data_IF_669303141474
#
_entry.id   IF_669303141474
#
_cell.length_a   1.000
_cell.length_b   1.000
_cell.length_c   1.000
_cell.angle_alpha   90.00
_cell.angle_beta   90.00
_cell.angle_gamma   90.00
#
_symmetry.space_group_name_H-M   'P 1'
#
loop_
_entity.id
_entity.type
_entity.pdbx_description
1 polymer ?
#
# COMPACT_ATOMS: atom_id res chain seq x y z
N UNK A 1 8.10 -78.08 -33.12
CA UNK A 1 7.88 -77.70 -31.62
C UNK A 1 9.09 -76.22 -31.09
N UNK A 2 7.74 -75.07 -31.54
CA UNK A 2 8.46 -73.91 -30.99
C UNK A 2 8.63 -73.37 -29.74
N UNK A 3 9.77 -73.18 -29.45
CA UNK A 3 9.37 -72.04 -27.74
C UNK A 3 9.50 -70.93 -28.00
N UNK A 4 8.32 -70.57 -27.39
CA UNK A 4 7.86 -69.11 -27.31
C UNK A 4 8.55 -68.76 -25.80
N UNK A 5 9.93 -67.45 -26.32
CA UNK A 5 10.21 -67.15 -24.92
C UNK A 5 9.38 -65.90 -24.52
N UNK A 6 8.63 -65.63 -23.65
CA UNK A 6 8.27 -64.90 -22.87
C UNK A 6 9.12 -63.69 -22.31
N UNK A 7 9.84 -62.61 -22.80
CA UNK A 7 10.44 -61.53 -22.19
C UNK A 7 9.31 -60.51 -21.26
N UNK A 8 9.04 -61.15 -20.16
CA UNK A 8 8.46 -60.13 -19.02
C UNK A 8 9.64 -58.74 -18.55
N UNK A 9 9.03 -57.37 -19.75
CA UNK A 9 9.82 -56.24 -19.60
C UNK A 9 8.90 -55.61 -17.99
N UNK A 10 10.09 -55.35 -16.38
CA UNK A 10 9.89 -54.55 -16.13
C UNK A 10 10.28 -53.32 -16.46
N UNK A 11 8.95 -52.51 -16.68
CA UNK A 11 9.08 -50.79 -16.80
C UNK A 11 9.33 -50.28 -15.40
N UNK A 12 10.76 -49.94 -15.02
CA UNK A 12 10.55 -49.18 -14.12
C UNK A 12 10.36 -47.82 -14.23
N UNK A 13 9.20 -47.23 -13.34
CA UNK A 13 8.73 -46.03 -13.30
C UNK A 13 9.66 -45.39 -12.75
N UNK A 14 10.71 -44.64 -13.05
CA UNK A 14 11.76 -43.77 -12.37
C UNK A 14 10.81 -42.26 -12.30
N UNK A 15 10.39 -42.03 -10.91
CA UNK A 15 9.65 -40.46 -10.56
C UNK A 15 10.91 -39.98 -10.46
N UNK A 16 11.57 -39.43 -11.73
CA UNK A 16 12.34 -37.94 -11.12
C UNK A 16 11.09 -37.10 -10.36
N UNK A 17 11.97 -36.97 -9.22
CA UNK A 17 11.57 -35.83 -8.20
C UNK A 17 12.73 -34.75 -8.77
N UNK A 18 12.03 -34.17 -9.52
CA UNK A 18 12.42 -32.63 -9.39
C UNK A 18 12.29 -31.95 -8.03
N UNK A 19 13.17 -31.16 -7.85
CA UNK A 19 12.90 -30.12 -6.50
C UNK A 19 12.14 -29.42 -6.88
N UNK A 20 10.97 -29.02 -6.47
CA UNK A 20 9.52 -28.30 -6.35
C UNK A 20 10.60 -27.13 -6.12
N UNK A 21 10.89 -25.63 -6.90
CA UNK A 21 11.21 -24.85 -6.39
C UNK A 21 10.45 -24.41 -5.49
N UNK A 22 11.17 -24.17 -4.28
CA UNK A 22 10.85 -23.48 -3.39
C UNK A 22 10.15 -22.23 -3.55
N UNK A 23 9.04 -21.55 -3.60
CA UNK A 23 8.50 -20.45 -3.58
C UNK A 23 9.39 -19.72 -2.52
N UNK A 24 10.04 -18.56 -2.79
CA UNK A 24 10.33 -17.78 -1.89
C UNK A 24 9.27 -17.18 -1.66
N UNK A 25 8.86 -16.88 -0.45
CA UNK A 25 7.68 -15.59 0.13
C UNK A 25 8.49 -14.53 -0.58
N UNK A 26 7.82 -13.75 -1.07
CA UNK A 26 7.28 -12.07 -1.82
C UNK A 26 7.75 -11.24 0.08
N UNK A 27 8.53 -10.61 0.11
CA UNK A 27 8.75 -9.70 1.40
C UNK A 27 9.49 -9.05 0.87
N UNK A 28 9.04 -7.80 1.44
CA UNK A 28 9.59 -6.03 1.45
C UNK A 28 11.41 -6.50 1.61
N UNK A 29 12.17 -5.32 1.05
CA UNK A 29 13.67 -5.28 1.60
C UNK A 29 13.99 -5.19 3.14
N UNK A 30 14.77 -5.90 3.82
CA UNK A 30 14.93 -4.95 4.99
C UNK A 30 15.60 -3.46 5.15
N UNK A 31 14.53 -3.01 6.22
CA UNK A 31 15.00 -1.81 6.47
C UNK A 31 16.33 -1.63 7.07
N UNK A 32 17.32 -0.86 6.13
CA UNK A 32 18.68 -0.62 7.02
C UNK A 32 18.03 1.10 6.78
N UNK A 33 18.69 1.72 8.13
CA UNK A 33 18.63 2.87 8.30
C UNK A 33 19.95 3.72 7.37
N UNK A 34 20.77 3.09 6.96
CA UNK A 34 22.18 3.71 6.04
C UNK A 34 21.20 4.17 4.72
N UNK A 35 20.16 3.35 4.15
CA UNK A 35 19.48 4.05 3.28
C UNK A 35 18.73 4.94 3.42
N UNK A 36 17.94 6.15 4.50
CA UNK A 36 17.84 7.05 4.51
C UNK A 36 18.36 8.11 4.18
N UNK A 37 16.99 8.18 3.56
CA UNK A 37 17.58 10.31 2.51
C UNK A 37 18.24 11.50 3.35
N UNK A 38 19.43 11.44 3.11
CA UNK A 38 19.86 13.17 4.01
C UNK A 38 18.96 13.75 4.18
N UNK A 39 18.67 14.85 4.82
CA UNK A 39 17.42 16.16 4.84
C UNK A 39 18.19 17.08 4.07
N UNK A 40 17.41 16.94 2.90
CA UNK A 40 17.36 18.35 2.00
C UNK A 40 16.10 18.95 1.53
N UNK A 41 16.37 20.37 1.36
CA UNK A 41 14.81 21.11 0.57
C UNK A 41 14.16 20.19 -0.11
N UNK A 42 12.86 20.10 -0.04
CA UNK A 42 11.77 19.32 -1.68
C UNK A 42 12.28 20.16 -2.48
N UNK A 43 12.81 19.36 -4.12
CA UNK A 43 13.21 19.83 -5.13
C UNK A 43 12.76 18.85 -5.78
N UNK A 44 12.00 19.18 -7.43
CA UNK A 44 12.50 18.02 -8.29
C UNK A 44 13.79 17.59 -8.82
N UNK A 45 14.14 16.45 -9.11
CA UNK A 45 15.06 15.46 -9.46
C UNK A 45 16.15 15.89 -10.65
N UNK A 46 15.22 16.87 -11.35
CA UNK A 46 16.09 17.42 -12.67
C UNK A 46 14.80 18.61 -13.07
N UNK A 47 15.19 19.48 -14.30
CA UNK A 47 14.10 20.61 -14.86
C UNK A 47 12.93 19.94 -15.28
N UNK A 48 12.52 20.13 -14.84
CA UNK A 48 10.89 19.74 -15.12
C UNK A 48 9.73 20.70 -16.40
N UNK A 49 8.83 20.35 -17.09
CA UNK A 49 8.41 21.16 -18.00
C UNK A 49 7.07 20.57 -17.84
N UNK A 50 5.40 21.57 -17.86
CA UNK A 50 4.03 21.36 -17.72
C UNK A 50 4.06 20.43 -19.16
N UNK A 51 3.68 19.10 -19.43
CA UNK A 51 3.30 18.03 -20.64
C UNK A 51 1.80 18.13 -21.09
N UNK A 52 0.80 18.00 -19.72
CA UNK A 52 -0.27 18.06 -20.39
C UNK A 52 -0.91 19.53 -19.33
N UNK A 53 -2.41 19.55 -20.32
CA UNK A 53 -3.12 20.79 -19.55
C UNK A 53 -3.50 20.59 -17.95
N UNK A 54 -3.54 21.38 -17.02
CA UNK A 54 -4.01 20.90 -15.78
C UNK A 54 -5.83 20.48 -15.88
N UNK A 55 -6.24 19.02 -15.01
CA UNK A 55 -7.24 18.76 -14.62
C UNK A 55 -8.52 19.63 -14.69
N UNK A 56 -9.86 19.47 -14.41
CA UNK A 56 -11.07 20.09 -14.51
C UNK A 56 -11.32 19.31 -13.69
N UNK A 57 -12.29 19.69 -12.52
CA UNK A 57 -12.84 19.26 -12.06
C UNK A 57 -14.46 19.54 -11.97
N UNK A 58 -15.23 18.24 -12.17
CA UNK A 58 -16.99 18.98 -12.12
C UNK A 58 -17.26 18.87 -10.74
N UNK A 59 -18.46 20.65 -10.57
CA UNK A 59 -19.13 20.58 -9.54
C UNK A 59 -20.21 19.55 -9.09
N UNK A 60 -19.78 19.08 -7.98
CA UNK A 60 -20.67 17.84 -7.01
C UNK A 60 -22.50 17.88 -7.84
N UNK A 61 -22.64 16.84 -7.66
CA UNK A 61 -24.38 16.76 -7.75
C UNK A 61 -24.86 16.92 -6.62
N UNK A 62 -24.14 17.10 -5.32
CA UNK A 62 -24.46 16.78 -3.63
C UNK A 62 -23.58 17.30 -3.24
N UNK A 63 -24.26 18.14 -1.96
CA UNK A 63 -23.55 18.28 -0.77
C UNK A 63 -23.16 17.70 0.24
N UNK A 64 -23.86 16.11 0.08
CA UNK A 64 -23.70 15.52 1.36
C UNK A 64 -22.77 14.03 0.91
N UNK A 65 -21.52 13.42 1.38
CA UNK A 65 -20.35 13.13 1.47
C UNK A 65 -21.11 11.64 1.65
N UNK A 66 -21.45 11.19 0.34
CA UNK A 66 -22.19 9.58 0.85
C UNK A 66 -20.84 8.44 1.69
N UNK A 67 -19.96 8.36 1.12
CA UNK A 67 -18.68 8.50 1.35
C UNK A 67 -18.44 8.42 3.11
N UNK A 68 -18.46 9.66 3.48
CA UNK A 68 -18.42 9.93 4.89
C UNK A 68 -19.26 9.52 5.87
N UNK A 69 -20.66 9.14 5.39
CA UNK A 69 -21.90 9.22 6.24
C UNK A 69 -21.92 8.02 6.85
N UNK A 70 -20.98 6.51 6.39
CA UNK A 70 -21.15 5.60 7.13
C UNK A 70 -20.31 5.76 8.65
N UNK A 71 -19.25 6.87 9.09
CA UNK A 71 -18.38 6.96 9.90
C UNK A 71 -19.62 7.58 10.89
N UNK A 72 -20.52 8.03 10.87
CA UNK A 72 -21.02 8.31 12.16
C UNK A 72 -20.40 9.81 12.74
N UNK A 73 -19.95 10.70 12.03
CA UNK A 73 -19.13 11.70 12.56
C UNK A 73 -20.00 12.76 13.23
N UNK A 74 -21.24 13.28 13.43
CA UNK A 74 -21.75 13.51 14.64
C UNK A 74 -21.84 12.96 15.90
N UNK A 75 -21.14 11.85 15.88
CA UNK A 75 -21.69 11.16 17.30
C UNK A 75 -19.93 11.22 17.78
N UNK A 76 -19.45 11.10 16.77
CA UNK A 76 -17.18 11.49 16.81
C UNK A 76 -16.98 12.92 17.57
N UNK A 77 -17.32 13.88 16.32
CA UNK A 77 -16.77 14.92 16.92
C UNK A 77 -17.15 15.65 18.31
N UNK A 78 -18.26 15.35 18.64
CA UNK A 78 -18.10 15.34 20.18
C UNK A 78 -16.84 15.65 21.13
N UNK A 79 -16.17 14.16 20.68
CA UNK A 79 -14.92 13.63 21.61
C UNK A 79 -13.58 13.95 20.89
N UNK A 80 -13.70 14.43 19.38
CA UNK A 80 -12.29 14.62 18.83
C UNK A 80 -12.49 15.49 17.38
N UNK A 81 -12.07 16.36 16.84
CA UNK A 81 -12.00 16.72 15.32
C UNK A 81 -10.65 16.81 15.29
N UNK A 82 -9.63 16.21 15.63
CA UNK A 82 -8.53 16.55 15.54
C UNK A 82 -7.65 17.66 15.27
N UNK A 83 -7.81 18.94 16.13
CA UNK A 83 -7.12 19.72 16.54
C UNK A 83 -5.80 19.08 17.35
N UNK A 84 -4.83 20.07 16.76
CA UNK A 84 -3.70 19.85 17.21
C UNK A 84 -2.58 18.80 16.29
N UNK A 85 -3.77 18.40 15.56
CA UNK A 85 -2.53 17.36 14.38
C UNK A 85 -2.38 18.10 13.09
N UNK A 86 -1.31 17.43 12.44
CA UNK A 86 -0.70 17.59 11.21
C UNK A 86 -0.55 16.70 10.30
N UNK A 87 -1.68 16.80 9.48
CA UNK A 87 -1.63 15.56 8.66
C UNK A 87 -0.84 16.14 7.30
N UNK A 88 0.18 15.28 6.64
CA UNK A 88 0.74 15.01 5.72
C UNK A 88 -0.06 14.75 4.43
N UNK A 89 -0.09 15.26 3.42
CA UNK A 89 -0.47 15.09 2.02
C UNK A 89 0.36 15.22 0.92
N UNK A 90 1.35 13.62 0.93
CA UNK A 90 2.27 13.49 0.00
C UNK A 90 1.30 12.93 -1.15
N UNK A 91 1.20 13.88 -2.46
CA UNK A 91 0.31 13.49 -3.75
C UNK A 91 0.53 14.31 -4.88
N UNK A 92 -0.46 14.50 -5.54
CA UNK A 92 0.04 15.70 -6.61
C UNK A 92 -0.11 17.25 -6.34
N UNK A 93 0.02 17.80 -4.95
CA UNK A 93 -0.08 19.20 -4.63
C UNK A 93 -1.47 19.46 -3.63
N UNK A 94 -1.65 20.09 -3.04
CA UNK A 94 -2.96 20.30 -2.62
C UNK A 94 -3.65 22.00 -2.93
N UNK A 95 -4.28 22.52 -3.90
CA UNK A 95 -4.59 23.76 -4.05
C UNK A 95 -5.19 24.78 -2.97
N UNK A 96 -5.01 25.86 -2.83
CA UNK A 96 -5.65 26.64 -1.57
C UNK A 96 -6.97 26.62 -2.05
N UNK A 97 -7.84 26.68 -1.12
CA UNK A 97 -9.20 26.13 -0.97
C UNK A 97 -10.16 26.59 0.24
N UNK A 98 -10.92 27.57 0.41
CA UNK A 98 -11.24 28.39 1.33
C UNK A 98 -11.59 27.33 2.72
N UNK A 99 -12.18 25.85 2.28
CA UNK A 99 -12.54 25.30 3.25
C UNK A 99 -11.09 24.28 4.33
N UNK A 100 -9.73 24.70 3.43
CA UNK A 100 -8.77 24.11 3.93
C UNK A 100 -8.35 25.31 4.78
N UNK A 101 -8.47 26.31 5.66
CA UNK A 101 -8.13 27.38 6.51
C UNK A 101 -6.61 26.89 7.08
N UNK A 102 -6.50 25.62 7.18
CA UNK A 102 -5.15 25.18 7.96
C UNK A 102 -3.73 24.66 6.83
N UNK A 103 -4.38 24.92 5.80
CA UNK A 103 -3.09 24.68 4.46
C UNK A 103 -2.05 24.86 4.99
N UNK A 104 -0.63 24.20 5.28
CA UNK A 104 0.73 24.76 5.04
C UNK A 104 1.12 24.45 4.28
N UNK A 105 2.31 24.95 3.33
CA UNK A 105 3.03 24.57 2.55
C UNK A 105 4.15 23.39 3.22
N UNK A 106 4.46 22.66 2.54
CA UNK A 106 5.12 21.55 2.94
C UNK A 106 6.37 21.15 1.33
N UNK A 107 6.46 21.28 0.50
CA UNK A 107 7.14 21.55 -0.55
C UNK A 107 6.72 21.10 -1.96
N UNK A 108 7.71 20.72 -2.81
CA UNK A 108 7.29 20.18 -4.26
C UNK A 108 8.69 19.89 -5.12
N UNK A 109 8.23 18.35 -5.56
CA UNK A 109 9.37 17.18 -6.22
C UNK A 109 9.12 17.64 -7.43
N UNK A 110 8.09 17.79 -7.70
CA UNK A 110 7.71 17.96 -9.46
C UNK A 110 7.77 19.33 -10.08
N UNK A 111 7.92 20.68 -9.63
CA UNK A 111 7.84 22.23 -10.04
C UNK A 111 9.14 23.21 -9.44
N UNK A 112 8.84 23.04 -7.72
CA UNK A 112 9.72 23.66 -7.41
C UNK A 112 8.61 24.93 -6.77
N UNK A 113 7.49 24.35 -6.66
CA UNK A 113 6.50 24.97 -5.53
C UNK A 113 6.77 25.16 -4.03
N UNK A 114 5.70 25.45 -3.41
CA UNK A 114 5.73 25.36 -2.26
C UNK A 114 4.46 24.02 -2.23
N UNK A 115 4.08 23.53 -2.63
CA UNK A 115 2.98 21.79 -2.78
C UNK A 115 1.69 22.58 -2.68
N UNK A 116 1.14 23.89 -2.71
CA UNK A 116 -0.05 24.09 -2.67
C UNK A 116 -0.64 24.35 -4.11
N UNK A 117 0.14 23.82 -4.75
CA UNK A 117 -0.42 23.92 -6.44
C UNK A 117 -0.67 22.72 -6.98
N UNK A 118 -1.90 22.13 -7.22
CA UNK A 118 -2.09 20.86 -7.38
C UNK A 118 -3.27 20.97 -8.88
N UNK A 119 -2.52 20.28 -9.69
CA UNK A 119 -2.61 20.58 -11.55
C UNK A 119 -3.49 19.48 -11.74
N UNK A 120 -3.11 18.15 -11.19
CA UNK A 120 -3.86 16.62 -11.21
C UNK A 120 -5.04 16.64 -10.50
N UNK A 121 -5.38 17.48 -9.38
CA UNK A 121 -6.77 17.62 -8.53
C UNK A 121 -6.73 16.58 -7.40
N UNK A 122 -5.96 15.48 -7.51
CA UNK A 122 -6.67 14.54 -6.70
C UNK A 122 -5.37 14.63 -5.01
N UNK A 123 -4.78 15.61 -5.18
CA UNK A 123 -4.12 15.84 -3.63
C UNK A 123 -5.38 16.36 -3.02
N UNK A 124 -5.57 17.57 -3.82
CA UNK A 124 -6.96 18.55 -3.02
C UNK A 124 -8.02 17.74 -2.74
N UNK A 125 -8.57 16.75 -3.72
CA UNK A 125 -9.63 16.02 -3.11
C UNK A 125 -9.17 15.08 -1.85
N UNK A 126 -8.05 14.54 -2.02
CA UNK A 126 -7.71 13.70 -0.60
C UNK A 126 -7.43 14.55 0.65
N UNK A 127 -6.90 15.90 0.66
CA UNK A 127 -7.00 16.71 1.69
C UNK A 127 -8.59 17.63 1.81
N UNK A 128 -9.34 17.21 1.22
CA UNK A 128 -11.01 17.79 1.90
C UNK A 128 -11.13 16.44 2.19
N UNK A 129 -10.68 15.30 1.70
CA UNK A 129 -11.59 13.81 2.66
C UNK A 129 -10.55 14.55 4.19
N UNK A 130 -9.91 14.50 4.34
CA UNK A 130 -9.22 14.45 5.80
C UNK A 130 -9.61 15.77 6.40
N UNK A 131 -9.45 16.94 5.78
CA UNK A 131 -9.48 18.40 6.84
C UNK A 131 -10.44 19.41 6.03
N UNK A 132 -11.38 18.77 5.29
CA UNK A 132 -12.22 20.21 4.87
C UNK A 132 -13.06 20.53 6.21
N UNK A 133 -13.14 21.80 5.95
CA UNK A 133 -13.80 22.65 6.96
C UNK A 133 -15.28 22.69 6.78
N UNK A 134 -15.94 22.45 8.09
CA UNK A 134 -17.91 22.09 7.87
C UNK A 134 -18.36 23.42 6.78
N UNK A 135 -19.16 23.06 5.78
CA UNK A 135 -19.47 24.04 4.79
C UNK A 135 -20.98 23.47 4.57
N UNK A 136 -22.00 23.57 5.06
CA UNK A 136 -23.67 22.44 4.89
C UNK A 136 -23.12 21.90 5.67
N UNK A 137 -23.87 20.22 4.63
CA UNK A 137 -23.52 19.21 5.21
C UNK A 137 -22.22 18.52 4.68
N UNK A 138 -21.32 19.20 4.11
CA UNK A 138 -20.22 18.65 3.84
C UNK A 138 -19.11 18.91 4.74
N UNK A 139 -17.96 18.14 5.01
CA UNK A 139 -17.17 18.16 5.93
C UNK A 139 -15.93 17.19 5.49
N UNK A 140 -14.60 17.54 6.16
CA UNK A 140 -13.72 16.62 5.89
C UNK A 140 -13.83 15.57 7.65
N UNK A 141 -13.30 14.58 7.44
CA UNK A 141 -13.09 13.67 8.73
C UNK A 141 -12.81 14.11 9.87
N UNK A 142 -11.25 14.78 10.00
CA UNK A 142 -11.07 15.45 11.05
C UNK A 142 -11.00 17.33 10.65
N UNK A 143 -11.88 18.19 10.67
CA UNK A 143 -12.35 19.60 10.21
C UNK A 143 -11.04 20.38 11.26
N UNK A 144 -10.54 20.20 12.23
CA UNK A 144 -9.73 21.19 12.54
C UNK A 144 -8.27 20.36 12.96
N UNK A 145 -8.02 19.43 11.65
CA UNK A 145 -6.58 19.53 11.48
C UNK A 145 -5.90 20.21 10.56
N UNK A 146 -4.74 20.20 11.05
CA UNK A 146 -3.63 20.91 9.44
C UNK A 146 -3.26 20.31 8.53
N UNK A 147 -3.22 20.95 7.30
CA UNK A 147 -2.61 20.04 6.16
C UNK A 147 -1.48 20.74 5.66
N UNK A 148 -0.84 19.32 5.56
CA UNK A 148 0.82 20.06 4.90
C UNK A 148 0.56 19.23 3.85
N UNK A 149 0.72 20.24 2.71
CA UNK A 149 0.81 20.06 1.22
C UNK A 149 1.99 19.94 1.12
N UNK A 150 2.47 18.64 -0.01
CA UNK A 150 3.92 18.03 -0.27
C UNK A 150 3.33 17.69 -1.64
N UNK A 151 3.60 18.24 -2.64
CA UNK A 151 3.64 17.56 -4.01
C UNK A 151 4.80 16.91 -4.78
N UNK A 152 4.64 15.43 -4.65
CA UNK A 152 5.13 14.31 -4.75
C UNK A 152 5.33 13.97 -6.20
N UNK A 153 4.01 13.57 -6.79
CA UNK A 153 3.83 13.06 -8.07
C UNK A 153 2.97 14.25 -8.81
N UNK A 154 2.74 13.83 -10.18
CA UNK A 154 1.76 14.58 -11.16
C UNK A 154 1.92 13.87 -12.64
N UNK A 155 0.48 13.67 -12.82
CA UNK A 155 0.42 13.09 -14.44
C UNK A 155 0.42 14.43 -15.37
N UNK A 156 1.04 15.45 -15.02
CA UNK A 156 0.82 16.96 -16.24
C UNK A 156 2.29 16.87 -16.30
N UNK A 157 3.34 16.80 -15.48
CA UNK A 157 4.21 17.48 -15.80
C UNK A 157 5.48 16.40 -15.76
N UNK A 158 6.43 16.63 -16.79
CA UNK A 158 7.79 15.34 -16.95
C UNK A 158 9.12 15.80 -16.72
N UNK A 159 10.20 15.33 -16.53
CA UNK A 159 11.55 15.79 -17.03
C UNK A 159 11.70 16.21 -18.59
N UNK A 160 12.14 17.30 -18.51
CA UNK A 160 12.69 17.70 -19.89
C UNK A 160 13.61 17.17 -20.52
N UNK A 161 14.47 16.18 -19.94
CA UNK A 161 15.40 15.04 -20.45
C UNK A 161 14.67 13.55 -20.64
N UNK A 162 13.64 13.45 -20.84
CA UNK A 162 12.96 12.22 -20.68
C UNK A 162 11.20 12.94 -21.50
N UNK A 163 11.31 12.93 -22.42
CA UNK A 163 10.34 13.26 -23.50
C UNK A 163 9.37 11.77 -23.49
N UNK A 164 9.23 10.68 -22.74
CA UNK A 164 8.65 8.90 -23.15
C UNK A 164 8.37 8.86 -22.49
N UNK A 165 8.51 9.43 -20.47
CA UNK A 165 6.90 9.30 -19.96
C UNK A 165 6.39 9.97 -19.94
N UNK A 166 5.47 9.79 -19.24
CA UNK A 166 3.95 10.96 -18.83
C UNK A 166 4.29 10.69 -17.49
N UNK A 167 4.74 11.40 -16.39
CA UNK A 167 4.26 11.92 -15.01
C UNK A 167 5.58 11.80 -14.44
N UNK A 168 5.45 12.54 -13.39
CA UNK A 168 6.47 12.12 -12.66
C UNK A 168 6.27 12.01 -10.71
N UNK A 169 7.17 11.55 -10.25
CA UNK A 169 6.70 10.94 -9.08
C UNK A 169 7.38 8.75 -9.14
N UNK A 170 8.34 8.84 -8.21
CA UNK A 170 8.85 7.41 -8.27
C UNK A 170 9.20 6.95 -6.51
N UNK A 171 9.49 6.05 -6.45
CA UNK A 171 9.38 5.40 -4.56
C UNK A 171 11.11 6.20 -4.40
N UNK A 172 12.07 6.71 -4.82
CA UNK A 172 12.70 7.72 -4.01
C UNK A 172 12.59 8.96 -3.79
N UNK A 173 11.66 9.71 -4.30
CA UNK A 173 11.24 11.17 -4.54
C UNK A 173 9.94 10.91 -3.22
N UNK A 174 9.23 9.80 -2.98
CA UNK A 174 8.54 9.35 -2.14
C UNK A 174 9.23 9.62 -0.75
N UNK A 175 10.54 8.28 -0.87
CA UNK A 175 10.85 8.34 0.49
C UNK A 175 11.66 9.83 0.94
N UNK A 176 11.84 10.79 0.13
CA UNK A 176 12.51 12.18 0.56
C UNK A 176 11.26 12.83 1.06
N UNK A 177 10.46 12.61 0.61
CA UNK A 177 8.88 13.23 0.79
C UNK A 177 8.38 12.98 2.00
N UNK A 178 8.16 11.64 2.23
CA UNK A 178 8.17 10.90 3.38
C UNK A 178 9.05 11.62 4.28
N UNK A 179 10.42 11.61 4.30
CA UNK A 179 11.62 11.95 5.70
C UNK A 179 10.99 13.65 5.60
N UNK A 180 10.84 14.37 4.96
CA UNK A 180 10.17 15.43 4.43
C UNK A 180 9.05 16.07 5.47
N UNK A 181 8.11 15.38 5.34
CA UNK A 181 7.10 15.32 6.03
C UNK A 181 6.96 14.81 7.61
N UNK A 182 7.95 14.22 8.05
CA UNK A 182 8.30 13.25 9.27
C UNK A 182 9.00 15.02 9.71
N UNK A 183 10.55 14.65 9.34
CA UNK A 183 11.04 15.91 9.80
C UNK A 183 10.19 17.24 9.92
N UNK A 184 9.19 17.87 9.33
CA UNK A 184 8.38 19.00 9.59
C UNK A 184 7.13 18.93 10.50
N UNK A 185 7.36 17.53 11.43
CA UNK A 185 6.41 17.99 12.76
C UNK A 185 4.95 16.64 12.32
N UNK A 186 4.73 16.84 10.78
CA UNK A 186 3.85 15.57 10.53
C UNK A 186 3.33 14.45 11.53
N UNK A 187 2.27 14.56 12.04
CA UNK A 187 1.60 13.42 13.08
C UNK A 187 0.99 12.19 12.56
N UNK A 188 0.53 12.67 11.24
CA UNK A 188 -0.38 11.01 9.81
C UNK A 188 0.79 12.20 9.24
N UNK A 189 0.92 10.81 8.29
CA UNK A 189 1.23 10.57 6.70
C UNK A 189 0.64 10.29 6.04
N UNK A 190 -0.46 10.60 4.84
CA UNK A 190 -1.50 10.16 4.04
C UNK A 190 0.02 9.87 2.99
N UNK A 191 -0.55 9.01 2.21
CA UNK A 191 0.24 8.44 0.90
C UNK A 191 -0.73 8.17 0.05
N UNK A 192 -1.60 8.37 -0.90
CA UNK A 192 -2.81 8.14 -1.78
C UNK A 192 -2.31 7.47 -2.86
N UNK A 193 -1.06 7.97 -3.64
CA UNK A 193 -0.10 7.38 -4.66
C UNK A 193 0.19 6.02 -4.59
N UNK A 194 0.03 4.97 -5.11
CA UNK A 194 1.17 3.88 -4.99
C UNK A 194 2.04 3.14 -6.17
N UNK A 195 3.11 2.41 -6.07
CA UNK A 195 3.60 1.54 -7.26
C UNK A 195 3.63 0.26 -6.76
N UNK A 196 2.75 -0.30 -8.29
CA UNK A 196 2.82 -1.72 -8.76
C UNK A 196 3.79 -2.58 -9.72
N UNK A 197 4.08 -3.36 -9.25
CA UNK A 197 4.92 -4.39 -9.81
C UNK A 197 5.11 -5.82 -9.79
N UNK A 198 5.46 -6.12 -10.12
CA UNK A 198 5.07 -8.10 -10.77
C UNK A 198 5.98 -8.35 -9.05
N UNK A 199 5.39 -9.42 -8.80
CA UNK A 199 6.19 -10.30 -7.80
C UNK A 199 7.61 -10.64 -8.04
N UNK A 200 7.65 -11.15 -9.25
CA UNK A 200 8.92 -11.79 -9.93
C UNK A 200 9.66 -10.58 -10.17
N UNK A 201 9.37 -9.63 -10.12
CA UNK A 201 10.64 -8.29 -10.25
C UNK A 201 10.04 -7.30 -9.09
N UNK A 202 10.17 -7.49 -8.08
CA UNK A 202 9.78 -6.07 -7.40
C UNK A 202 10.76 -4.98 -7.26
N UNK A 203 10.17 -3.91 -6.27
CA UNK A 203 11.40 -2.75 -6.58
C UNK A 203 12.31 -2.76 -5.58
N UNK A 204 13.19 -2.06 -5.82
CA UNK A 204 14.79 -1.81 -5.01
C UNK A 204 13.87 -0.01 -4.48
N UNK A 205 13.26 -0.15 -3.60
CA UNK A 205 12.53 0.62 -2.82
C UNK A 205 13.21 0.79 -1.14
N UNK A 206 14.33 0.45 -0.73
CA UNK A 206 14.89 0.04 0.38
C UNK A 206 15.13 1.88 1.08
N UNK A 207 15.34 2.87 0.09
CA UNK A 207 15.13 4.22 1.18
C UNK A 207 13.93 5.11 1.05
N UNK A 208 12.55 3.83 0.92
CA UNK A 208 11.29 4.12 1.20
C UNK A 208 11.14 3.41 2.42
N UNK A 209 12.07 2.41 2.43
CA UNK A 209 12.08 1.46 3.76
C UNK A 209 12.26 2.22 5.01
N UNK A 210 13.26 2.43 4.89
CA UNK A 210 14.46 3.89 6.20
C UNK A 210 13.35 4.76 6.08
N UNK A 211 12.95 5.24 5.25
CA UNK A 211 12.14 6.66 5.54
C UNK A 211 10.81 6.33 6.34
N UNK A 212 9.87 5.46 5.97
CA UNK A 212 8.91 4.23 6.56
C UNK A 212 9.24 4.35 8.24
N UNK A 213 10.55 3.60 8.33
CA UNK A 213 10.95 3.26 9.54
C UNK A 213 11.07 4.92 10.73
N UNK A 214 12.02 5.78 10.01
CA UNK A 214 12.04 6.94 10.28
C UNK A 214 11.00 7.57 10.72
N UNK A 215 10.06 7.45 10.14
CA UNK A 215 8.89 8.44 10.42
C UNK A 215 7.72 7.37 11.04
N UNK A 216 7.88 6.62 11.39
CA UNK A 216 7.06 5.71 12.73
C UNK A 216 8.07 5.77 14.05
N UNK A 217 9.43 4.97 13.68
CA UNK A 217 9.87 4.82 15.31
C UNK A 217 10.76 5.81 15.74
N UNK A 218 11.06 7.05 14.97
CA UNK A 218 11.71 7.94 15.34
C UNK A 218 11.07 9.17 15.40
N UNK A 219 9.91 9.69 14.19
CA UNK A 219 9.55 10.91 14.32
C UNK A 219 7.94 10.50 14.89
N UNK A 220 7.39 9.58 15.21
CA UNK A 220 6.13 8.94 16.01
C UNK A 220 5.01 9.32 15.36
N UNK A 221 5.32 9.23 13.77
CA UNK A 221 3.96 9.79 12.65
C UNK A 221 3.31 8.68 12.24
N UNK A 222 1.77 8.32 12.09
CA UNK A 222 1.26 7.68 11.77
C UNK A 222 1.32 7.11 10.36
N UNK A 223 1.93 6.64 9.25
CA UNK A 223 1.86 6.15 7.75
C UNK A 223 0.53 5.97 7.41
N UNK A 224 -0.27 6.21 6.36
CA UNK A 224 -1.17 5.55 6.08
C UNK A 224 -1.30 5.66 4.68
N UNK A 225 -1.11 4.68 3.86
CA UNK A 225 -1.20 4.04 2.78
C UNK A 225 -2.47 3.66 1.85
N UNK A 226 -2.55 3.60 0.41
CA UNK A 226 -3.67 3.28 -0.22
C UNK A 226 -3.08 1.84 -0.69
N UNK A 227 -4.15 1.06 -0.89
CA UNK A 227 -3.66 -0.60 -0.65
C UNK A 227 -3.32 -1.06 -2.83
N UNK A 228 -3.95 0.44 -3.15
CA UNK A 228 -3.58 -0.51 -4.91
C UNK A 228 -5.09 0.02 -5.37
N UNK A 229 -4.86 -0.21 -6.75
CA UNK A 229 -6.72 -0.28 -7.50
C UNK A 229 -5.82 -1.35 -8.66
N UNK A 230 -7.03 -2.26 -8.78
CA UNK A 230 -6.80 -3.18 -9.99
C UNK A 230 -6.96 -2.56 -11.56
N UNK A 231 -5.99 -2.73 -12.10
CA UNK A 231 -5.86 -1.56 -13.53
C UNK A 231 -4.94 -0.50 -13.35
N UNK A 232 -4.61 -0.20 -14.59
CA UNK A 232 -3.32 0.86 -14.75
C UNK A 232 -1.90 -0.09 -14.59
N UNK A 233 -1.47 0.61 -13.94
CA UNK A 233 -0.10 -0.68 -13.42
C UNK A 233 -0.05 -1.39 -12.30
N UNK A 234 -1.16 -1.76 -11.57
CA UNK A 234 -1.83 -2.88 -10.47
C UNK A 234 -2.14 -4.04 -11.68
N UNK A 235 -1.71 -4.60 -12.63
CA UNK A 235 -2.70 -5.54 -13.43
C UNK A 235 -2.98 -6.81 -13.09
N UNK A 236 -2.38 -7.48 -12.14
CA UNK A 236 -2.70 -8.51 -11.55
C UNK A 236 -3.54 -8.48 -9.66
N UNK A 237 -4.78 -9.09 -9.63
CA UNK A 237 -5.21 -8.76 -8.41
C UNK A 237 -4.22 -10.32 -7.85
N UNK A 238 -3.83 -9.84 -6.69
CA UNK A 238 -3.38 -10.73 -5.27
C UNK A 238 -4.87 -12.16 -4.95
N UNK A 239 -4.13 -13.49 -5.07
CA UNK A 239 -5.21 -13.87 -4.73
C UNK A 239 -5.62 -13.59 -3.34
N UNK A 240 -7.04 -13.93 -2.83
CA UNK A 240 -8.20 -13.65 -1.48
C UNK A 240 -7.03 -14.67 -0.29
N UNK A 241 -6.12 -15.25 0.02
CA UNK A 241 -6.39 -15.88 0.98
C UNK A 241 -5.90 -17.50 0.38
N UNK A 242 -4.97 -17.85 0.90
CA UNK A 242 -4.98 -19.83 1.40
C UNK A 242 -6.19 -20.62 1.36
N UNK A 243 -6.64 -21.31 0.79
CA UNK A 243 -7.51 -22.19 1.36
C UNK A 243 -6.88 -23.24 2.32
N UNK A 244 -7.60 -23.19 3.51
CA UNK A 244 -6.91 -23.77 4.87
C UNK A 244 -6.28 -23.34 5.47
N UNK A 245 -6.37 -21.70 5.36
CA UNK A 245 -5.59 -20.79 6.62
C UNK A 245 -6.39 -19.93 6.23
N UNK A 246 -7.44 -19.53 6.77
CA UNK A 246 -8.27 -18.31 6.76
C UNK A 246 -7.91 -17.37 8.64
N UNK A 247 -7.86 -15.92 7.93
CA UNK A 247 -7.04 -15.08 8.49
C UNK A 247 -6.03 -14.67 9.35
N UNK A 248 -4.92 -15.56 8.10
CA UNK A 248 -3.71 -15.64 8.19
C UNK A 248 -3.47 -15.10 6.67
N UNK A 249 -2.08 -13.75 6.38
CA UNK A 249 -1.48 -13.46 5.67
C UNK A 249 -1.05 -14.22 4.77
N UNK A 250 -0.58 -14.76 3.55
CA UNK A 250 -0.52 -14.82 2.80
C UNK A 250 0.74 -14.49 1.93
N UNK A 251 2.06 -13.92 2.08
CA UNK A 251 3.32 -13.78 1.40
C UNK A 251 3.50 -14.44 0.14
N UNK A 252 3.00 -16.22 0.28
CA UNK A 252 3.79 -17.06 -0.83
C UNK A 252 2.68 -17.17 -2.09
N UNK A 253 2.15 -17.02 -2.10
CA UNK A 253 1.18 -16.09 -3.57
C UNK A 253 0.76 -15.26 -3.97
N UNK A 254 1.37 -14.02 -3.56
CA UNK A 254 1.79 -12.57 -4.01
C UNK A 254 1.98 -13.07 -5.45
N UNK A 255 1.00 -12.35 -6.41
CA UNK A 255 1.16 -11.87 -7.72
C UNK A 255 1.71 -10.71 -8.26
N UNK A 256 1.06 -9.19 -7.24
CA UNK A 256 1.70 -8.13 -7.62
C UNK A 256 1.82 -7.25 -5.84
N UNK A 257 2.92 -7.11 -5.86
CA UNK A 257 3.47 -6.09 -4.50
C UNK A 257 3.22 -4.62 -5.24
N UNK A 258 2.88 -4.10 -4.01
CA UNK A 258 2.42 -2.61 -4.06
C UNK A 258 3.37 -1.72 -2.59
N UNK A 259 4.32 -0.41 -3.54
CA UNK A 259 4.78 0.22 -2.39
C UNK A 259 3.77 1.44 -2.59
N UNK A 260 4.17 1.86 -1.08
CA UNK A 260 4.52 1.17 0.08
C UNK A 260 4.04 -0.09 0.92
N UNK A 261 2.77 -0.17 0.74
CA UNK A 261 2.24 -1.22 1.57
C UNK A 261 2.36 -2.65 1.80
N UNK A 262 3.52 -2.78 1.03
CA UNK A 262 4.19 -4.04 1.56
C UNK A 262 5.17 -4.00 2.74
N UNK A 263 5.51 -2.80 3.19
CA UNK A 263 6.39 -2.25 4.13
C UNK A 263 5.21 -2.46 5.39
N UNK A 264 4.12 -3.46 5.26
CA UNK A 264 3.06 -3.74 6.50
C UNK A 264 3.39 -3.17 8.18
N UNK A 265 4.72 -3.59 8.39
CA UNK A 265 5.56 -3.26 9.66
C UNK A 265 5.18 -1.56 10.23
N UNK A 266 5.26 -0.48 9.08
CA UNK A 266 5.68 0.62 9.49
C UNK A 266 4.48 1.52 8.50
N UNK A 267 3.22 0.60 7.84
CA UNK A 267 2.33 1.47 7.23
C UNK A 267 1.17 0.71 7.66
N UNK A 268 0.20 1.92 8.11
CA UNK A 268 -1.55 1.53 7.68
C UNK A 268 -2.14 1.55 6.76
N UNK A 269 -2.65 0.20 6.18
CA UNK A 269 -2.64 0.09 4.77
C UNK A 269 -4.19 0.23 4.41
N UNK A 270 -4.87 0.91 3.40
CA UNK A 270 -6.35 1.00 3.24
C UNK A 270 -7.07 0.63 2.63
N UNK A 271 -7.75 -0.58 2.01
CA UNK A 271 -8.52 -1.18 1.15
C UNK A 271 -9.92 -0.34 0.95
N UNK A 272 -10.46 -0.53 -0.01
CA UNK A 272 -12.10 0.27 -0.32
C UNK A 272 -12.94 -0.72 -0.45
N UNK A 273 -14.22 0.14 0.15
CA UNK A 273 -15.31 -0.37 0.14
C UNK A 273 -16.44 0.40 -0.04
N UNK A 274 -18.03 -0.02 -0.63
CA UNK A 274 -19.16 0.69 -0.89
C UNK A 274 -19.16 1.47 0.15
N UNK A 275 -20.74 2.26 0.18
CA UNK A 275 -21.01 2.67 1.68
C UNK A 275 -22.03 1.88 2.32
N UNK A 276 -22.04 0.47 1.41
CA UNK A 276 -22.92 -0.84 2.34
C UNK A 276 -21.58 -1.75 3.04
N UNK A 277 -20.22 -1.34 3.18
CA UNK A 277 -19.25 -2.05 3.50
C UNK A 277 -18.34 -3.61 2.59
N UNK A 278 -19.46 -3.36 1.67
CA UNK A 278 -18.78 -4.46 0.82
C UNK A 278 -17.78 -4.37 0.22
N UNK A 279 -16.54 -4.97 -0.38
CA UNK A 279 -15.23 -4.89 -0.76
C UNK A 279 -15.44 -4.26 -1.94
N UNK A 280 -14.57 -2.54 -2.66
CA UNK A 280 -14.93 -2.34 -3.74
C UNK A 280 -14.22 -3.81 -5.12
N UNK A 281 -14.65 -3.75 -6.14
CA UNK A 281 -14.13 -4.45 -6.74
C UNK A 281 -12.71 -4.34 -7.73
N UNK A 282 -12.37 -2.72 -7.29
CA UNK A 282 -10.85 -2.25 -7.79
C UNK A 282 -10.09 -2.76 -6.56
N UNK A 283 -10.21 -3.02 -5.44
CA UNK A 283 -9.37 -2.83 -4.13
C UNK A 283 -8.69 -3.99 -4.32
N UNK A 284 -7.25 -4.08 -4.64
CA UNK A 284 -6.29 -4.67 -4.59
C UNK A 284 -6.24 -5.07 -3.39
N UNK A 285 -6.04 -6.70 -3.11
CA UNK A 285 -5.93 -7.33 -2.02
C UNK A 285 -4.30 -8.31 -1.94
N UNK A 286 -3.98 -7.82 -0.47
CA UNK A 286 -3.44 -8.47 0.06
C UNK A 286 -2.45 -8.62 1.60
N UNK A 287 -1.36 -9.57 1.39
CA UNK A 287 -1.55 -10.10 2.74
C UNK A 287 -0.81 -8.60 3.76
N UNK A 288 -0.78 -7.17 3.38
CA UNK A 288 -0.37 -6.16 4.14
C UNK A 288 -1.93 -5.22 3.97
N UNK A 289 -2.80 -5.92 3.57
CA UNK A 289 -3.72 -4.81 4.04
C UNK A 289 -4.58 -5.21 5.64
N UNK A 290 -4.76 -3.50 6.19
CA UNK A 290 -5.24 -3.42 7.49
C UNK A 290 -6.50 -3.42 7.72
N UNK A 291 -7.01 -2.39 6.88
CA UNK A 291 -8.11 -1.74 7.27
C UNK A 291 -8.95 -1.93 5.97
N UNK A 292 -10.29 -1.38 6.07
CA UNK A 292 -11.03 -0.71 4.92
C UNK A 292 -11.71 0.40 5.21
N UNK A 293 -11.49 1.09 4.52
CA UNK A 293 -13.21 2.18 4.53
C UNK A 293 -13.36 2.46 3.15
N UNK A 294 -14.96 3.38 3.32
CA UNK A 294 -15.50 4.02 1.65
C UNK A 294 -14.36 4.91 0.82
N UNK A 295 -14.74 4.35 -0.25
CA UNK A 295 -13.66 4.51 -1.33
C UNK A 295 -14.18 4.72 -2.51
N UNK A 296 -15.80 4.86 -2.46
CA UNK A 296 -16.86 4.97 -3.51
C UNK A 296 -18.04 6.23 -3.42
N UNK A 297 -18.05 6.93 -4.52
CA UNK A 297 -19.25 7.77 -4.22
C UNK A 297 -18.87 9.06 -3.42
N UNK A 298 -17.57 9.48 -3.96
CA UNK A 298 -16.53 10.69 -2.90
C UNK A 298 -17.20 11.48 -3.44
N UNK A 299 -17.70 12.72 -2.19
CA UNK A 299 -17.45 14.24 -2.61
C UNK A 299 -16.94 14.94 -2.12
N UNK A 300 -16.14 15.63 -2.27
CA UNK A 300 -15.02 16.11 -1.99
C UNK A 300 -14.32 18.37 -2.52
N UNK A 301 -13.24 18.61 -2.11
CA UNK A 301 -12.86 19.36 -2.81
C UNK A 301 -12.79 19.56 -4.69
N UNK A 302 -12.72 20.55 -5.32
CA UNK A 302 -12.40 20.38 -6.49
C UNK A 302 -11.60 21.24 -6.59
N UNK A 303 -10.86 21.35 -8.29
CA UNK A 303 -9.79 22.38 -8.53
C UNK A 303 -10.79 23.72 -9.23
N UNK A 304 -9.91 24.63 -8.98
CA UNK A 304 -10.33 26.17 -9.77
C UNK A 304 -11.33 26.44 -9.21
N UNK A 305 -12.36 26.08 -8.50
CA UNK A 305 -13.23 27.09 -7.56
C UNK A 305 -12.84 26.52 -6.29
N UNK A 306 -13.76 27.46 -5.66
CA UNK A 306 -14.14 26.93 -3.92
C UNK A 306 -15.21 25.90 -3.51
N UNK A 307 -15.61 24.90 -4.49
CA UNK A 307 -16.89 24.36 -4.83
C UNK A 307 -16.19 22.77 -4.13
N UNK A 308 -17.40 22.02 -4.09
CA UNK A 308 -17.20 20.71 -4.12
C UNK A 308 -17.19 19.77 -5.90
N UNK A 309 -16.64 18.63 -5.82
CA UNK A 309 -16.95 18.07 -6.54
C UNK A 309 -16.77 16.44 -6.15
N UNK A 310 -17.83 16.03 -7.34
CA UNK A 310 -17.95 14.17 -6.83
C UNK A 310 -17.48 13.35 -8.42
N UNK A 311 -16.72 14.15 -8.91
CA UNK A 311 -16.11 13.39 -10.58
C UNK A 311 -15.07 14.40 -11.14
N UNK A 312 -13.98 13.84 -12.04
CA UNK A 312 -13.29 14.72 -13.01
C UNK A 312 -13.75 14.01 -14.49
N UNK A 313 -13.93 14.87 -15.13
CA UNK A 313 -13.41 15.11 -16.85
C UNK A 313 -12.36 14.90 -17.37
N UNK A 314 -11.73 13.83 -18.49
CA UNK A 314 -10.75 13.24 -18.94
C UNK A 314 -11.44 13.38 -20.23
N UNK A 315 -10.96 13.90 -21.09
CA UNK A 315 -11.17 14.02 -22.69
C UNK A 315 -12.58 14.40 -22.42
N UNK A 316 -13.92 13.47 -23.10
CA UNK A 316 -15.02 13.68 -22.89
C UNK A 316 -15.98 12.99 -21.88
N UNK A 317 -15.12 12.07 -20.98
CA UNK A 317 -15.66 11.34 -20.01
C UNK A 317 -15.97 11.62 -18.88
N UNK A 318 -16.82 11.83 -17.99
CA UNK A 318 -16.80 12.25 -16.53
C UNK A 318 -17.15 11.10 -16.20
N UNK A 319 -16.60 10.70 -15.46
CA UNK A 319 -15.78 10.03 -14.37
C UNK A 319 -16.27 10.33 -12.70
N UNK A 320 -17.27 9.30 -12.17
CA UNK A 320 -17.12 9.33 -10.39
C UNK A 320 -15.63 9.17 -10.02
N UNK A 321 -15.50 10.12 -8.96
CA UNK A 321 -14.87 10.10 -8.08
C UNK A 321 -14.32 8.23 -7.21
N UNK A 322 -13.66 7.45 -7.40
CA UNK A 322 -13.48 5.65 -6.80
C UNK A 322 -12.03 5.84 -6.80
N UNK A 323 -11.41 4.86 -5.48
CA UNK A 323 -10.34 4.34 -5.47
C UNK A 323 -10.06 4.36 -3.79
N UNK A 324 -9.04 3.08 -3.80
CA UNK A 324 -8.23 3.19 -2.26
C UNK A 324 -7.52 4.53 -2.06
N UNK A 325 -7.05 4.79 -2.64
CA UNK A 325 -6.51 6.54 -2.68
C UNK A 325 -7.73 7.47 -1.92
N UNK A 326 -8.57 6.95 -2.22
CA UNK A 326 -9.95 8.20 -1.60
C UNK A 326 -10.50 7.42 -0.31
N UNK A 327 -10.28 6.01 0.03
CA UNK A 327 -10.45 5.93 1.11
C UNK A 327 -9.15 5.50 2.10
N UNK A 328 -8.23 5.86 2.02
CA UNK A 328 -6.62 5.95 2.64
C UNK A 328 -6.44 7.37 3.19
N UNK A 329 -7.42 8.47 3.19
CA UNK A 329 -7.35 9.43 3.48
C UNK A 329 -8.49 9.38 4.68
N UNK A 330 -9.75 8.76 4.38
CA UNK A 330 -10.60 8.64 5.21
C UNK A 330 -9.76 8.23 7.08
N UNK A 331 -9.21 7.06 6.59
CA UNK A 331 -8.61 6.77 7.71
C UNK A 331 -7.70 7.34 8.62
N UNK A 332 -6.75 8.27 7.69
CA UNK A 332 -6.20 9.28 7.98
C UNK A 332 -6.67 10.23 8.95
N UNK A 333 -7.51 10.86 8.24
CA UNK A 333 -8.52 11.33 9.32
C UNK A 333 -8.62 10.98 10.64
N UNK A 334 -9.42 9.97 10.48
CA UNK A 334 -9.56 8.76 11.85
C UNK A 334 -8.14 8.84 12.94
N UNK A 335 -7.30 8.55 12.35
CA UNK A 335 -5.83 8.73 12.86
C UNK A 335 -5.75 10.06 13.26
N UNK A 336 -5.87 11.19 13.15
CA UNK A 336 -5.82 12.38 13.60
C UNK A 336 -6.70 12.79 14.71
N UNK A 337 -8.19 12.10 14.35
CA UNK A 337 -8.79 12.58 15.59
C UNK A 337 -8.81 11.27 16.93
N UNK A 338 -8.23 9.90 16.75
CA UNK A 338 -7.39 9.52 17.51
C UNK A 338 -5.89 10.09 18.28
N UNK A 339 -5.38 10.51 17.82
CA UNK A 339 -4.01 11.16 18.21
C UNK A 339 -4.31 12.07 18.73
N UNK A 340 -5.42 13.29 18.10
CA UNK A 340 -5.84 14.22 19.12
C UNK A 340 -6.23 14.03 20.37
N UNK A 341 -6.94 12.82 20.56
CA UNK A 341 -7.56 12.70 21.43
C UNK A 341 -7.02 11.69 22.70
N UNK A 342 -6.54 10.96 22.36
CA UNK A 342 -4.98 10.36 23.04
C UNK A 342 -3.62 10.76 22.84
N UNK A 343 -3.27 12.06 23.08
CA UNK A 343 -2.06 12.20 22.49
C UNK A 343 -0.37 11.37 23.04
N UNK A 344 -0.78 10.34 23.92
CA UNK A 344 0.21 9.67 24.20
C UNK A 344 0.27 8.55 23.98
N UNK A 345 -0.33 8.30 22.98
CA UNK A 345 -0.27 6.92 21.97
C UNK A 345 1.05 7.22 21.23
N UNK A 346 1.50 6.10 20.55
CA UNK A 346 3.02 5.76 19.59
C UNK A 346 2.27 5.67 18.81
N UNK A 347 2.94 5.76 17.62
CA UNK A 347 2.45 5.77 16.42
C UNK A 347 1.87 4.24 15.80
N UNK A 348 2.94 3.23 15.99
CA UNK A 348 2.51 2.29 16.37
C UNK A 348 1.33 1.55 17.46
N UNK A 349 0.95 1.97 18.17
CA UNK A 349 -0.25 1.96 19.41
C UNK A 349 -1.31 2.45 18.40
N UNK A 350 -1.42 3.70 17.70
CA UNK A 350 -2.67 4.29 17.53
C UNK A 350 -2.86 3.20 15.54
N UNK A 351 -1.76 2.79 15.39
CA UNK A 351 -2.42 1.89 14.14
C UNK A 351 -2.94 0.48 14.54
N UNK A 352 -2.38 -0.11 15.75
CA UNK A 352 -3.26 -1.16 16.49
C UNK A 352 -4.41 -0.88 16.59
N UNK A 353 -4.72 0.34 17.37
CA UNK A 353 -6.33 0.26 17.79
C UNK A 353 -6.74 1.06 16.50
N UNK A 354 -6.66 1.05 15.02
CA UNK A 354 -7.21 1.26 14.17
C UNK A 354 -7.84 -0.30 14.06
N UNK A 355 -6.69 -1.20 13.92
CA UNK A 355 -7.21 -2.35 13.49
C UNK A 355 -7.90 -3.23 14.66
N UNK A 356 -7.64 -3.39 16.08
CA UNK A 356 -8.24 -3.67 17.14
C UNK A 356 -10.16 -3.10 17.09
N UNK A 357 -9.83 -2.34 16.84
CA UNK A 357 -11.44 -1.19 16.94
C UNK A 357 -11.84 -1.41 15.64
N UNK A 358 -11.63 -2.03 14.31
CA UNK A 358 -12.15 -1.82 13.07
C UNK A 358 -13.45 -3.21 13.25
N UNK A 359 -14.74 -3.01 12.41
CA UNK A 359 -15.40 -4.14 12.10
C UNK A 359 -15.09 -5.40 11.87
N UNK A 360 -14.64 -5.96 12.54
CA UNK A 360 -13.52 -7.82 11.88
C UNK A 360 -14.71 -8.28 10.79
N UNK A 361 -14.21 -9.03 9.80
CA UNK A 361 -14.44 -10.23 9.43
C UNK A 361 -14.75 -11.39 10.14
N UNK A 362 -15.64 -12.36 10.04
CA UNK A 362 -15.99 -13.33 10.85
C UNK A 362 -14.94 -14.10 10.92
N UNK A 363 -14.12 -14.28 9.82
CA UNK A 363 -12.51 -14.70 10.03
C UNK A 363 -11.39 -14.09 10.71
N UNK A 364 -11.63 -12.74 11.68
CA UNK A 364 -11.17 -11.98 11.82
C UNK A 364 -10.09 -11.04 11.35
N UNK A 365 -9.73 -11.33 10.09
CA UNK A 365 -8.89 -10.93 9.41
C UNK A 365 -8.69 -11.95 7.62
N UNK A 366 -9.05 -10.92 6.26
CA UNK A 366 -8.69 -11.35 5.57
C UNK A 366 -8.00 -10.73 3.87
N UNK A 367 -7.36 -11.14 3.14
CA UNK A 367 -6.52 -10.34 2.27
C UNK A 367 -7.55 -8.91 1.24
N UNK A 368 -8.24 -8.80 1.40
CA UNK A 368 -10.07 -8.16 0.75
C UNK A 368 -9.81 -6.90 1.55
N UNK A 369 -10.10 -7.15 3.38
CA UNK A 369 -10.83 -6.55 4.01
C UNK A 369 -9.62 -5.91 5.03
N UNK A 370 -8.62 -6.85 5.44
CA UNK A 370 -7.59 -6.77 6.61
C UNK A 370 -8.63 -6.91 7.37
N UNK A 371 -8.31 -6.44 8.51
CA UNK A 371 -9.25 -6.52 10.40
C UNK A 371 -10.55 -5.77 10.03
N UNK A 372 -11.08 -5.52 8.87
CA UNK A 372 -12.02 -4.45 8.55
C UNK A 372 -12.65 -3.61 8.57
N UNK A 373 -13.96 -2.93 8.39
CA UNK A 373 -14.44 -1.48 8.18
C UNK A 373 -13.46 -0.45 9.60
N UNK A 374 -12.98 0.46 9.18
CA UNK A 374 -12.69 1.41 10.30
C UNK A 374 -14.09 2.26 10.90
N UNK A 375 -13.76 1.64 12.55
CA UNK A 375 -14.79 2.05 13.04
C UNK A 375 -14.27 3.75 13.91
N UNK A 376 -14.67 4.72 13.19
CA UNK A 376 -14.32 6.29 13.87
C UNK A 376 -14.68 6.10 15.30
N UNK A 377 -16.16 5.84 15.38
CA UNK A 377 -16.56 5.96 17.30
C UNK A 377 -15.90 4.96 18.26
N UNK A 378 -15.48 3.69 17.51
CA UNK A 378 -15.30 3.09 18.72
C UNK A 378 -13.59 3.14 18.97
N UNK A 379 -12.76 4.04 17.99
CA UNK A 379 -11.63 4.27 17.77
C UNK A 379 -11.23 5.38 18.43
N UNK A 380 -12.01 5.87 18.97
CA UNK A 380 -11.41 7.68 19.63
C UNK A 380 -12.59 7.64 21.02
N UNK A 381 -13.44 6.52 21.28
CA UNK A 381 -14.30 6.15 22.40
C UNK A 381 -13.84 5.62 23.45
N UNK A 382 -12.73 4.56 23.67
CA UNK A 382 -12.43 3.69 24.36
C UNK A 382 -11.34 4.66 25.37
N UNK A 383 -11.43 4.29 26.46
CA UNK A 383 -10.48 5.29 27.74
C UNK A 383 -9.47 4.42 27.64
N UNK A 384 -7.96 5.49 27.19
CA UNK A 384 -6.68 4.65 27.45
C UNK A 384 -6.14 3.44 28.17
N UNK A 385 -6.74 3.02 29.11
CA UNK A 385 -6.90 2.27 29.82
C UNK A 385 -6.68 0.92 30.17
N UNK A 386 -6.72 0.47 28.62
CA UNK A 386 -6.97 -0.80 28.23
C UNK A 386 -5.92 -1.72 27.24
N UNK A 387 -4.98 -1.25 26.40
CA UNK A 387 -4.02 -2.08 25.84
C UNK A 387 -2.57 -2.31 26.42
N UNK A 388 -3.07 -2.15 27.31
CA UNK A 388 -1.27 -2.95 28.14
C UNK A 388 -1.69 -4.43 28.05
N UNK A 389 -2.04 -4.72 26.72
CA UNK A 389 -1.94 -6.17 26.63
C UNK A 389 -0.54 -5.66 25.61
N UNK A 390 0.36 -5.93 25.87
CA UNK A 390 2.40 -6.40 25.23
C UNK A 390 1.82 -7.48 24.58
N UNK A 391 1.41 -7.55 23.51
CA UNK A 391 1.42 -7.89 22.29
C UNK A 391 2.67 -7.55 21.59
N UNK A 392 4.00 -8.22 22.16
CA UNK A 392 5.06 -8.60 21.10
C UNK A 392 4.49 -9.10 20.21
N UNK A 393 4.51 -8.20 18.92
CA UNK A 393 4.06 -8.67 17.58
C UNK A 393 4.46 -9.98 17.65
N UNK A 394 4.54 -11.23 17.27
CA UNK A 394 5.36 -12.16 16.91
C UNK A 394 6.29 -12.27 16.16
N UNK A 395 7.24 -12.05 16.66
CA UNK A 395 8.72 -11.52 15.95
C UNK A 395 8.73 -12.69 15.09
N UNK A 396 8.25 -12.09 13.36
CA UNK A 396 8.46 -12.62 12.33
C UNK A 396 9.58 -13.70 12.21
N UNK A 397 9.80 -15.00 12.88
CA UNK A 397 11.35 -15.36 12.35
C UNK A 397 11.32 -15.40 11.14
N UNK A 398 12.00 -14.72 10.66
CA UNK A 398 12.85 -14.63 9.47
C UNK A 398 13.08 -16.25 9.18
N UNK A 399 12.42 -16.66 8.08
CA UNK A 399 13.17 -18.24 7.80
C UNK A 399 14.68 -17.89 7.48
N UNK A 400 15.42 -17.99 8.12
CA UNK A 400 16.95 -18.15 7.73
C UNK A 400 16.86 -18.66 6.16
N UNK A 401 17.50 -18.14 5.64
CA UNK A 401 17.64 -18.12 4.33
C UNK A 401 18.45 -19.72 4.42
N UNK A 402 17.78 -21.10 4.17
CA UNK A 402 18.06 -21.86 3.86
C UNK A 402 19.62 -22.01 3.72
N UNK A 403 20.65 -22.31 4.91
CA UNK A 403 22.48 -22.18 4.22
C UNK A 403 22.48 -23.45 3.35
N UNK A 404 22.29 -22.91 2.21
CA UNK A 404 22.94 -23.91 1.04
C UNK A 404 23.65 -24.90 1.42
N UNK A 405 23.17 -26.14 1.96
CA UNK A 405 23.97 -27.43 2.58
C UNK A 405 24.35 -27.94 1.63
N UNK A 406 25.86 -27.77 1.38
CA UNK A 406 26.77 -27.57 0.14
C UNK A 406 27.11 -29.40 0.18
N UNK A 407 26.70 -29.85 1.32
CA UNK A 407 26.86 -31.46 1.31
C UNK A 407 25.73 -32.14 0.74
N UNK A 408 24.40 -31.35 0.50
CA UNK A 408 23.21 -31.90 0.39
C UNK A 408 23.20 -31.96 -1.06
N UNK A 409 24.08 -30.62 -1.87
CA UNK A 409 24.25 -30.94 -3.40
C UNK A 409 25.48 -32.08 -3.50
N UNK A 410 26.41 -31.96 -2.79
CA UNK A 410 27.65 -32.97 -3.15
C UNK A 410 26.73 -34.51 -3.25
N UNK A 411 26.03 -35.04 -2.56
CA UNK A 411 25.15 -36.41 -2.69
C UNK A 411 24.27 -36.23 -3.45
N UNK A 412 23.89 -35.56 -3.90
CA UNK A 412 22.79 -35.21 -5.18
C UNK A 412 23.64 -35.24 -6.05
N UNK A 413 24.82 -34.70 -6.71
CA UNK A 413 25.40 -35.30 -7.69
C UNK A 413 26.48 -36.36 -7.91
N UNK A 414 26.91 -37.01 -6.21
CA UNK A 414 27.20 -38.17 -6.63
C UNK A 414 26.24 -39.12 -6.83
N UNK A 415 25.14 -38.89 -6.37
CA UNK A 415 23.97 -39.82 -7.06
C UNK A 415 23.39 -40.39 -8.12
N UNK A 416 23.49 -39.04 -8.89
CA UNK A 416 23.51 -38.72 -10.20
C UNK A 416 24.50 -39.44 -10.91
N UNK A 417 25.59 -39.35 -10.84
CA UNK A 417 26.74 -39.41 -11.48
C UNK A 417 27.05 -41.18 -11.26
N UNK A 418 26.75 -41.90 -10.14
CA UNK A 418 26.18 -43.37 -9.97
C UNK A 418 25.06 -43.42 -10.92
N UNK A 419 24.01 -42.90 -10.80
CA UNK A 419 22.80 -43.78 -11.76
C UNK A 419 23.25 -43.41 -13.65
N UNK A 420 24.23 -42.71 -13.73
CA UNK A 420 24.50 -43.00 -15.21
C UNK A 420 25.33 -44.15 -15.57
N UNK A 421 26.49 -43.75 -14.46
CA UNK A 421 27.44 -44.94 -14.46
C UNK A 421 27.00 -46.40 -14.59
N UNK A 422 26.11 -46.93 -13.92
CA UNK A 422 25.53 -48.01 -13.82
C UNK A 422 24.34 -48.04 -15.27
N UNK A 423 23.83 -46.94 -15.89
CA UNK A 423 22.64 -46.97 -17.15
C UNK A 423 23.52 -47.21 -18.06
N UNK A 424 24.87 -46.81 -18.28
CA UNK A 424 26.20 -47.05 -19.22
C UNK A 424 26.55 -48.39 -19.08
N UNK A 425 26.59 -49.26 -18.27
CA UNK A 425 27.13 -50.08 -17.90
C UNK A 425 26.68 -51.26 -18.17
N UNK A 426 25.21 -51.45 -18.04
CA UNK A 426 24.36 -51.67 -18.50
C UNK A 426 23.77 -52.08 -19.91
N UNK A 427 23.77 -51.10 -20.60
CA UNK A 427 23.59 -50.91 -21.76
C UNK A 427 24.54 -51.48 -22.87
N UNK A 428 25.70 -51.31 -21.88
CA UNK A 428 27.56 -51.84 -22.75
C UNK A 428 27.33 -53.58 -22.48
N UNK A 429 26.87 -54.02 -21.42
CA UNK A 429 26.86 -55.44 -21.24
C UNK A 429 25.71 -55.68 -22.20
N UNK A 430 24.53 -55.31 -22.41
CA UNK A 430 23.66 -56.00 -23.33
C UNK A 430 24.39 -56.11 -24.63
N UNK A 431 24.71 -55.04 -25.31
CA UNK A 431 25.54 -54.68 -27.05
C UNK A 431 26.65 -55.69 -26.53
N UNK A 432 26.97 -56.24 -25.59
CA UNK A 432 28.48 -57.27 -25.59
C UNK A 432 27.70 -59.03 -25.65
N UNK A 433 26.37 -58.83 -25.23
CA UNK A 433 25.64 -59.98 -25.44
C UNK A 433 24.81 -60.12 -26.65
N UNK A 434 24.63 -59.28 -27.48
CA UNK A 434 23.95 -59.09 -28.85
C UNK A 434 25.25 -59.10 -29.82
N UNK A 435 26.62 -59.03 -30.10
CA UNK A 435 28.05 -59.52 -29.92
C UNK A 435 28.06 -61.03 -30.39
N UNK A 436 28.07 -61.88 -29.27
CA UNK A 436 27.85 -63.22 -29.73
C UNK A 436 26.97 -64.10 -29.93
#
# INVERSE_FOLDING_TARGET
MTRVVRVAGATALLYLSAPIPSSVAVAPPPVDHAYLPAPAAPAPPGPTEQSARCSATDAAKTSVSGQLSALNLAAVWPLSRGAGQTVAVIDTGVARHRLLPHLIAGGDFVAGSDGTEDCDGHGTAVAGIIGAAAAGEFSGVAPDAAILAIRQSSNKFRLRSDTTTTGLGDVDTLARAIRSAADAGATVINVSSVACQPATDPPDDRALGAALAYAVDVRNAVVVTAAGNVGGSCTTQNPFGTAGRPGTPDWDTIESVVSPAWYDDYVLTVGSVDTAGAPSDFSLAGPWVDVVAPGENVVTLGLGSDGLTDGRTDAADRRPLAGTSYAAPVVSGVVALVRSRLPQMTARQVMARIRDTARHPAEGWNARVGFGVVDALAAVSADGAAVATSVTPPSRVRPTPPTQDAQAGRIAFAGSAICVALVLLTAGALRLRVRR
#
